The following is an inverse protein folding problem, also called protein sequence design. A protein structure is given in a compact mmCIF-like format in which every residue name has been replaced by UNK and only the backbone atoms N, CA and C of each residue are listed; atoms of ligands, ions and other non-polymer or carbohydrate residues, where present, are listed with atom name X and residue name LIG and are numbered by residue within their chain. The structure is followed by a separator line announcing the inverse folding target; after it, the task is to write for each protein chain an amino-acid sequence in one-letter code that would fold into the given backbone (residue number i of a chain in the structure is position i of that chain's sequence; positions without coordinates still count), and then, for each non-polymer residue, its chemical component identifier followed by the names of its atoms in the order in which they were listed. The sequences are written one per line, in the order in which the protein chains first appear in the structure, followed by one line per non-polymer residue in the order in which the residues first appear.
data_IF_371325115671
#
_entry.id   IF_371325115671
#
_cell.length_a   1.000
_cell.length_b   1.000
_cell.length_c   1.000
_cell.angle_alpha   90.00
_cell.angle_beta   90.00
_cell.angle_gamma   90.00
#
_symmetry.space_group_name_H-M   'P 1'
#
loop_
_entity.id
_entity.type
_entity.pdbx_description
1 polymer ?
#
# COMPACT_ATOMS: atom_id res chain seq x y z
N UNK A 1 4.14 4.60 -35.52
CA UNK A 1 3.89 4.86 -33.91
C UNK A 1 4.31 3.60 -32.94
N UNK A 2 5.34 3.77 -32.01
CA UNK A 2 5.45 2.68 -31.21
C UNK A 2 4.30 2.12 -30.42
N UNK A 3 3.58 1.11 -30.06
CA UNK A 3 2.47 0.62 -29.20
C UNK A 3 2.96 1.09 -27.90
N UNK A 4 2.35 2.26 -26.92
CA UNK A 4 2.61 2.74 -25.96
C UNK A 4 2.02 1.59 -24.79
N UNK A 5 2.38 0.62 -24.30
CA UNK A 5 1.73 -0.28 -23.19
C UNK A 5 2.07 0.30 -22.01
N UNK A 6 0.69 -0.20 -20.48
CA UNK A 6 1.05 0.13 -19.44
C UNK A 6 1.75 -0.61 -18.83
N UNK A 7 2.49 -0.66 -18.14
CA UNK A 7 3.02 -1.33 -17.02
C UNK A 7 2.16 -1.48 -15.45
N UNK A 8 1.40 -2.75 -15.66
CA UNK A 8 1.06 -2.70 -14.04
C UNK A 8 1.70 -4.01 -13.20
N UNK A 9 2.23 -3.15 -12.11
CA UNK A 9 2.70 -4.19 -11.00
C UNK A 9 1.97 -4.28 -9.70
N UNK A 10 1.47 -6.12 -9.66
CA UNK A 10 0.62 -6.33 -8.37
C UNK A 10 1.60 -6.91 -7.67
N UNK A 11 1.66 -5.94 -6.42
CA UNK A 11 2.37 -7.13 -5.47
C UNK A 11 1.16 -7.10 -4.34
N UNK A 12 1.05 -9.01 -4.33
CA UNK A 12 0.00 -9.44 -3.55
C UNK A 12 0.42 -10.43 -3.18
N UNK A 13 -0.47 -11.09 -1.85
CA UNK A 13 0.22 -11.45 -0.27
C UNK A 13 1.32 -13.01 -0.67
N UNK A 14 1.57 -13.21 -1.87
CA UNK A 14 1.85 -14.91 -1.57
C UNK A 14 2.82 -14.68 -2.99
N UNK A 15 2.36 -13.53 -3.85
CA UNK A 15 3.44 -13.56 -5.35
C UNK A 15 2.93 -11.85 -6.10
N UNK A 16 4.56 -11.52 -6.60
CA UNK A 16 4.56 -10.68 -7.17
C UNK A 16 4.22 -10.49 -8.63
N UNK A 17 3.11 -10.07 -9.18
CA UNK A 17 3.23 -10.15 -10.59
C UNK A 17 3.59 -8.74 -11.46
N UNK A 18 3.62 -9.09 -12.72
CA UNK A 18 3.66 -7.62 -13.64
C UNK A 18 2.87 -8.56 -14.71
N UNK A 19 1.98 -7.10 -15.46
CA UNK A 19 1.19 -7.00 -16.42
C UNK A 19 1.39 -5.94 -17.70
N UNK A 20 1.50 -6.33 -18.84
CA UNK A 20 1.74 -5.05 -19.50
C UNK A 20 0.41 -5.38 -20.68
N UNK A 21 -0.30 -4.01 -20.25
CA UNK A 21 -1.79 -3.63 -21.20
C UNK A 21 -1.56 -3.12 -22.25
N UNK A 22 -2.07 -3.19 -23.27
CA UNK A 22 -1.85 -2.06 -24.63
C UNK A 22 -3.56 -0.95 -24.60
N UNK A 23 -3.58 -0.11 -25.35
CA UNK A 23 -4.30 1.05 -25.30
C UNK A 23 -5.93 0.63 -25.09
N UNK A 24 -6.30 -0.61 -25.85
CA UNK A 24 -7.63 -1.08 -25.68
C UNK A 24 -7.85 -1.75 -24.01
N UNK A 25 -6.98 -1.57 -23.44
CA UNK A 25 -7.10 -2.29 -21.78
C UNK A 25 -7.15 -3.70 -21.65
N UNK A 26 -6.81 -4.30 -22.73
CA UNK A 26 -6.09 -6.01 -23.20
C UNK A 26 -4.85 -6.21 -22.64
N UNK A 27 -4.93 -7.50 -22.10
CA UNK A 27 -3.70 -8.37 -21.61
C UNK A 27 -2.99 -8.60 -22.52
N UNK A 28 -1.80 -8.35 -22.80
CA UNK A 28 -0.74 -8.27 -24.04
C UNK A 28 0.36 -9.44 -23.42
N UNK A 29 0.79 -8.89 -22.02
CA UNK A 29 1.47 -10.20 -21.42
C UNK A 29 1.55 -9.70 -19.87
N UNK A 30 1.90 -11.29 -19.65
CA UNK A 30 1.90 -11.55 -17.87
C UNK A 30 3.23 -12.19 -17.27
N UNK A 31 3.74 -11.55 -16.31
CA UNK A 31 4.40 -12.67 -15.53
C UNK A 31 4.52 -12.21 -13.81
N UNK A 32 4.64 -13.24 -13.50
CA UNK A 32 4.21 -13.93 -11.92
C UNK A 32 5.54 -14.51 -10.90
N UNK A 33 5.57 -14.31 -10.03
CA UNK A 33 6.73 -15.02 -9.21
C UNK A 33 6.42 -14.85 -7.63
N UNK A 34 6.20 -16.68 -7.29
CA UNK A 34 5.90 -16.86 -5.57
C UNK A 34 7.15 -16.00 -4.97
N UNK A 35 6.95 -15.98 -3.54
CA UNK A 35 7.83 -15.78 -2.60
C UNK A 35 7.31 -16.15 -1.44
N UNK A 36 8.48 -15.99 -0.23
CA UNK A 36 8.56 -16.93 0.61
C UNK A 36 7.65 -16.24 1.54
N UNK A 37 6.72 -17.40 2.45
CA UNK A 37 5.84 -16.79 3.32
C UNK A 37 6.79 -17.01 5.04
N UNK A 38 7.10 -16.75 6.15
CA UNK A 38 7.72 -16.51 7.14
C UNK A 38 7.07 -16.40 8.15
N UNK A 39 7.01 -17.72 8.66
CA UNK A 39 5.96 -17.78 10.16
C UNK A 39 6.90 -18.09 11.37
N UNK A 40 6.96 -17.28 11.99
CA UNK A 40 8.02 -17.27 13.04
C UNK A 40 7.77 -18.15 14.34
N UNK A 41 6.33 -17.25 14.76
CA UNK A 41 5.34 -18.14 15.62
C UNK A 41 4.19 -18.30 15.31
N UNK A 42 3.51 -18.77 15.80
CA UNK A 42 1.81 -18.99 15.66
C UNK A 42 1.14 -17.61 15.90
N UNK A 43 0.22 -17.47 14.85
CA UNK A 43 -0.11 -16.41 14.72
C UNK A 43 0.38 -14.89 14.09
N UNK A 44 1.39 -14.76 13.85
CA UNK A 44 2.81 -14.01 13.41
C UNK A 44 3.53 -14.40 11.90
N UNK A 45 2.74 -13.43 11.32
CA UNK A 45 2.99 -13.26 9.53
C UNK A 45 3.83 -12.35 8.51
N UNK A 46 5.13 -12.70 8.82
CA UNK A 46 5.96 -11.35 7.80
C UNK A 46 6.42 -11.99 6.44
N UNK A 47 6.76 -11.41 5.78
CA UNK A 47 7.65 -11.21 4.76
C UNK A 47 8.83 -10.78 4.68
N UNK A 48 10.10 -11.10 3.57
CA UNK A 48 11.25 -10.26 3.65
C UNK A 48 11.15 -8.93 2.52
N UNK A 49 11.27 -7.81 2.79
CA UNK A 49 10.88 -6.61 2.00
C UNK A 49 12.00 -6.31 0.85
N UNK A 50 13.19 -7.08 1.15
CA UNK A 50 14.47 -7.41 -0.16
C UNK A 50 13.42 -8.34 -1.16
N UNK A 51 12.82 -9.53 -0.15
CA UNK A 51 12.85 -10.51 -1.45
C UNK A 51 10.80 -9.75 -2.23
N UNK A 52 10.65 -9.19 -1.66
CA UNK A 52 9.63 -8.30 -2.36
C UNK A 52 9.84 -7.35 -3.49
N UNK A 53 10.57 -6.58 -2.97
CA UNK A 53 11.29 -5.77 -4.16
C UNK A 53 12.00 -7.01 -5.29
N UNK A 54 12.82 -7.79 -5.02
CA UNK A 54 13.85 -8.29 -5.79
C UNK A 54 12.33 -8.86 -6.84
N UNK A 55 11.42 -9.84 -6.35
CA UNK A 55 10.89 -10.34 -7.26
C UNK A 55 9.79 -9.62 -8.17
N UNK A 56 9.79 -8.37 -7.42
CA UNK A 56 8.29 -7.40 -8.34
C UNK A 56 9.45 -6.89 -9.51
N UNK A 57 10.76 -6.66 -9.03
CA UNK A 57 11.49 -5.98 -10.38
C UNK A 57 11.84 -7.15 -10.89
N UNK A 58 11.71 -8.56 -10.71
CA UNK A 58 12.11 -9.26 -11.80
C UNK A 58 10.96 -9.85 -13.12
N UNK A 59 10.04 -9.91 -12.12
CA UNK A 59 8.75 -10.02 -12.94
C UNK A 59 8.45 -8.67 -13.95
N UNK A 60 8.79 -7.58 -13.60
CA UNK A 60 8.68 -6.75 -14.51
C UNK A 60 9.74 -6.95 -15.47
N UNK A 61 10.96 -6.73 -15.76
CA UNK A 61 11.77 -6.66 -16.38
C UNK A 61 11.62 -8.31 -17.53
N UNK A 62 10.84 -9.10 -16.94
CA UNK A 62 11.02 -10.30 -17.37
C UNK A 62 9.04 -9.90 -18.05
N UNK A 63 8.64 -9.40 -17.88
CA UNK A 63 7.69 -9.07 -18.68
C UNK A 63 7.73 -8.27 -20.10
N UNK A 64 8.84 -7.62 -19.77
CA UNK A 64 9.35 -6.42 -20.77
C UNK A 64 9.95 -7.13 -21.54
N UNK A 65 11.03 -8.22 -21.28
CA UNK A 65 11.63 -9.39 -22.57
C UNK A 65 10.17 -10.14 -23.17
N UNK A 66 9.64 -10.78 -22.51
CA UNK A 66 8.72 -11.19 -23.07
C UNK A 66 8.12 -10.65 -24.33
N UNK A 67 7.61 -9.70 -24.21
CA UNK A 67 7.05 -8.61 -25.01
C UNK A 67 7.40 -8.64 -26.20
N UNK A 68 9.30 -8.63 -25.93
CA UNK A 68 10.48 -8.54 -27.19
C UNK A 68 10.16 -6.81 -26.89
N UNK A 69 10.10 -6.16 -25.85
CA UNK A 69 9.94 -4.70 -26.05
C UNK A 69 11.08 -3.85 -25.18
N UNK A 70 11.50 -2.66 -25.66
CA UNK A 70 12.16 -1.87 -24.44
C UNK A 70 11.59 -0.80 -23.39
N UNK A 71 11.54 -0.49 -22.38
CA UNK A 71 11.20 0.54 -21.09
C UNK A 71 10.39 1.42 -21.92
N UNK A 72 11.03 2.18 -23.06
CA UNK A 72 10.81 2.84 -23.92
C UNK A 72 9.72 3.35 -24.46
N UNK A 73 8.89 1.72 -24.68
CA UNK A 73 7.53 1.53 -25.22
C UNK A 73 6.64 1.27 -24.15
N UNK A 74 6.88 1.38 -22.70
CA UNK A 74 6.29 1.82 -21.42
C UNK A 74 6.02 3.04 -21.48
N UNK A 75 4.51 3.18 -21.36
CA UNK A 75 4.06 4.74 -21.02
C UNK A 75 3.81 5.54 -19.71
N UNK A 76 3.67 4.07 -18.89
CA UNK A 76 3.56 4.36 -17.36
C UNK A 76 3.56 3.35 -16.23
N UNK A 77 4.25 3.15 -15.42
CA UNK A 77 3.44 2.26 -14.47
C UNK A 77 2.69 2.76 -13.37
N UNK A 78 1.62 1.49 -13.05
CA UNK A 78 0.70 1.49 -12.13
C UNK A 78 0.82 0.40 -11.02
N UNK A 79 0.75 0.81 -9.93
CA UNK A 79 0.96 -0.03 -8.74
C UNK A 79 0.04 -0.25 -7.77
N UNK A 80 -0.69 -1.33 -7.58
CA UNK A 80 -1.47 -2.08 -6.69
C UNK A 80 -0.75 -3.25 -5.83
N UNK A 81 -1.27 -3.11 -4.46
CA UNK A 81 -0.32 -3.97 -3.78
C UNK A 81 -1.61 -4.39 -2.67
N UNK A 82 -0.86 -5.63 -1.85
CA UNK A 82 -1.67 -6.41 -0.50
C UNK A 82 -1.42 -4.78 0.18
N UNK A 83 -2.37 -4.46 0.49
CA UNK A 83 -2.56 -3.43 2.10
C UNK A 83 -2.00 -3.71 3.56
N UNK A 84 -1.97 -2.43 4.31
CA UNK A 84 -1.61 -2.69 5.56
C UNK A 84 0.13 -3.40 6.36
N UNK A 85 0.20 -4.44 4.87
CA UNK A 85 1.52 -4.64 4.99
C UNK A 85 2.83 -3.64 5.92
N UNK A 86 3.27 -3.49 6.63
CA UNK A 86 3.85 -2.89 7.14
C UNK A 86 5.72 -2.95 6.98
N UNK A 87 6.23 -1.98 6.48
CA UNK A 87 7.68 -1.49 6.36
C UNK A 87 8.43 -0.78 7.13
N UNK A 88 9.84 -1.03 7.45
CA UNK A 88 9.81 0.10 8.04
C UNK A 88 11.68 0.14 7.60
N UNK A 89 12.37 0.89 6.88
CA UNK A 89 13.78 0.87 6.26
C UNK A 89 14.34 2.29 6.81
N UNK A 90 15.60 1.79 7.03
CA UNK A 90 16.49 3.49 7.38
C UNK A 90 16.45 4.26 5.41
N UNK A 91 16.18 5.30 5.97
CA UNK A 91 16.39 6.34 5.41
C UNK A 91 17.57 6.42 4.35
N UNK A 92 19.17 6.31 5.00
CA UNK A 92 20.22 6.30 4.25
C UNK A 92 20.71 4.77 3.23
N UNK A 93 20.25 3.66 3.70
CA UNK A 93 20.95 2.71 3.05
C UNK A 93 19.89 2.15 2.58
N UNK A 94 18.52 2.36 2.57
CA UNK A 94 17.33 1.85 2.23
C UNK A 94 16.98 0.40 3.03
N UNK A 95 17.94 0.15 3.58
CA UNK A 95 17.52 -1.06 3.81
C UNK A 95 16.39 -1.56 5.21
N UNK A 96 15.62 -2.75 4.90
CA UNK A 96 14.59 -2.73 5.90
C UNK A 96 15.47 -3.00 7.50
N UNK A 97 14.70 -2.33 8.58
CA UNK A 97 14.97 -2.74 9.88
C UNK A 97 14.50 -3.73 10.25
N UNK A 98 13.70 -4.22 9.74
CA UNK A 98 12.68 -5.51 10.26
C UNK A 98 11.85 -5.93 9.00
N UNK A 99 11.31 -7.47 9.12
CA UNK A 99 10.78 -8.21 8.35
C UNK A 99 9.75 -7.64 8.21
N UNK A 100 8.74 -7.39 7.38
CA UNK A 100 7.16 -6.52 6.67
C UNK A 100 6.37 -7.57 7.64
N UNK A 101 5.79 -6.65 8.36
CA UNK A 101 4.44 -7.58 8.87
C UNK A 101 3.52 -7.57 8.14
N UNK A 102 2.98 -8.53 8.13
CA UNK A 102 2.07 -9.13 7.09
C UNK A 102 0.35 -8.45 7.71
N UNK A 103 -0.62 -8.10 7.07
CA UNK A 103 -1.88 -7.75 6.90
C UNK A 103 -2.46 -9.03 8.30
N UNK A 104 -2.30 -10.13 7.74
CA UNK A 104 -2.76 -11.22 8.74
C UNK A 104 -2.07 -11.31 9.98
N UNK A 105 -1.00 -10.89 10.38
CA UNK A 105 -0.48 -10.84 11.54
C UNK A 105 -1.18 -10.62 12.95
N UNK A 106 -0.77 -11.41 14.01
CA UNK A 106 -2.08 -11.11 15.25
C UNK A 106 -1.46 -10.60 16.00
N UNK A 107 0.04 -10.06 15.84
CA UNK A 107 1.53 -10.30 17.49
C UNK A 107 0.32 -9.00 17.83
N UNK A 108 0.24 -8.11 17.95
CA UNK A 108 -0.46 -7.03 18.45
C UNK A 108 -2.13 -6.73 18.49
N UNK A 109 -2.70 -8.01 18.39
CA UNK A 109 -4.09 -8.12 18.88
C UNK A 109 -4.31 -7.62 20.50
N UNK A 110 -3.37 -8.19 21.21
CA UNK A 110 -3.48 -7.77 23.03
C UNK A 110 -3.40 -6.69 23.16
N UNK A 111 -2.65 -5.86 22.40
CA UNK A 111 -2.68 -4.07 22.55
C UNK A 111 -3.73 -3.35 21.86
N UNK A 112 -4.46 -4.08 20.84
CA UNK A 112 -5.48 -3.64 20.19
C UNK A 112 -6.74 -3.72 21.29
N UNK A 113 -7.12 -4.88 21.81
CA UNK A 113 -7.65 -5.16 23.09
C UNK A 113 -7.52 -3.96 24.04
N UNK A 114 -6.24 -3.91 24.53
CA UNK A 114 -6.18 -2.89 25.95
C UNK A 114 -6.52 -1.75 25.59
N UNK A 115 -6.43 -0.81 24.21
CA UNK A 115 -6.89 -0.30 23.80
C UNK A 115 -8.64 0.16 23.70
N UNK A 116 -9.15 -1.13 23.25
CA UNK A 116 -10.47 -0.73 23.46
C UNK A 116 -11.16 -0.72 25.04
N UNK A 117 -10.40 -1.40 25.42
CA UNK A 117 -10.72 -1.13 27.60
C UNK A 117 -10.71 0.05 27.68
N UNK A 118 -9.44 1.12 26.97
CA UNK A 118 -9.57 2.46 27.65
C UNK A 118 -9.84 3.32 26.82
N UNK A 119 -10.85 3.13 25.91
CA UNK A 119 -12.25 3.97 25.21
C UNK A 119 -11.94 4.51 23.70
N UNK A 120 -10.63 3.85 23.25
CA UNK A 120 -10.29 4.45 21.77
C UNK A 120 -10.80 3.93 20.83
N UNK A 121 -11.95 3.00 20.86
CA UNK A 121 -12.39 2.52 19.66
C UNK A 121 -13.61 3.51 18.99
N UNK A 122 -13.78 4.47 19.74
CA UNK A 122 -14.97 5.05 18.72
C UNK A 122 -13.59 6.24 18.37
N UNK A 123 -12.99 6.70 18.96
CA UNK A 123 -12.20 8.27 18.18
C UNK A 123 -11.62 7.47 17.05
N UNK A 124 -11.08 5.79 16.95
CA UNK A 124 -10.30 5.67 15.56
C UNK A 124 -11.36 4.94 14.72
N UNK A 125 -12.60 5.20 14.94
CA UNK A 125 -13.38 4.61 13.73
C UNK A 125 -14.17 5.78 13.47
N UNK A 126 -14.15 6.94 14.37
CA UNK A 126 -14.41 8.42 13.59
C UNK A 126 -13.29 9.07 12.50
N UNK A 127 -12.66 8.70 12.88
CA UNK A 127 -11.56 9.56 12.49
C UNK A 127 -10.67 8.18 10.71
N UNK A 128 -10.74 7.22 10.73
CA UNK A 128 -10.42 6.53 10.40
C UNK A 128 -11.19 5.49 9.63
N UNK A 129 -12.58 5.42 9.70
CA UNK A 129 -13.19 5.04 9.15
C UNK A 129 -13.23 3.39 9.66
N UNK A 130 -12.38 2.91 10.22
CA UNK A 130 -11.77 1.26 10.39
C UNK A 130 -12.05 1.11 12.47
N UNK A 131 -12.30 -0.43 12.35
CA UNK A 131 -11.92 -0.60 13.69
C UNK A 131 -10.62 -1.07 14.07
N UNK A 132 -10.72 -1.16 15.82
CA UNK A 132 -9.83 -0.86 16.10
C UNK A 132 -9.18 -2.18 16.04
N UNK A 133 -8.34 -2.99 15.17
CA UNK A 133 -7.45 -4.46 15.02
C UNK A 133 -6.13 -4.67 14.65
N UNK A 134 -5.41 -5.34 14.96
CA UNK A 134 -3.89 -5.89 14.49
C UNK A 134 -4.20 -6.24 12.83
N UNK A 135 -5.52 -6.28 12.34
CA UNK A 135 -5.41 -5.86 10.52
C UNK A 135 -4.48 -4.48 10.02
N UNK A 136 -4.88 -3.92 10.38
CA UNK A 136 -4.19 -2.38 10.07
C UNK A 136 -2.73 -2.13 10.55
N UNK A 137 -2.16 -0.80 10.20
CA UNK A 137 -0.64 -0.34 9.83
C UNK A 137 -0.13 -0.10 10.88
N UNK A 138 -0.77 0.57 11.95
CA UNK A 138 -0.79 1.18 13.35
C UNK A 138 0.66 0.58 14.19
N UNK A 139 -0.40 -0.38 14.49
CA UNK A 139 -0.01 -1.39 15.77
C UNK A 139 1.08 -1.77 15.69
N UNK A 140 1.08 -2.30 14.31
CA UNK A 140 2.46 -3.08 13.50
C UNK A 140 3.72 -2.05 13.15
N UNK A 141 3.48 -0.89 12.91
CA UNK A 141 4.77 0.01 12.84
C UNK A 141 5.04 0.54 14.43
N UNK A 142 3.93 0.63 15.33
CA UNK A 142 4.04 1.17 17.16
C UNK A 142 5.23 -0.37 17.42
N UNK A 143 5.09 -1.51 17.16
CA UNK A 143 5.47 -2.65 17.19
C UNK A 143 6.75 -2.74 17.47
N UNK A 144 7.30 -2.64 15.87
CA UNK A 144 8.65 -2.05 15.06
C UNK A 144 9.13 -1.33 15.80
N UNK A 145 9.02 -0.13 16.11
CA UNK A 145 9.67 0.64 16.99
C UNK A 145 9.97 0.26 18.11
N UNK A 146 9.08 -0.20 18.97
CA UNK A 146 9.32 -0.78 20.78
C UNK A 146 10.08 -1.67 20.27
N UNK A 147 10.64 -2.53 19.55
CA UNK A 147 11.09 -3.90 19.97
C UNK A 147 12.08 -3.84 19.09
N UNK A 148 12.57 -3.19 18.18
CA UNK A 148 13.38 -3.43 17.16
C UNK A 148 14.57 -2.73 17.60
N UNK A 149 15.91 -2.92 18.02
CA UNK A 149 16.86 -2.49 18.64
C UNK A 149 17.20 -1.01 17.78
N UNK A 150 17.23 -0.06 18.39
CA UNK A 150 17.50 2.01 17.64
C UNK A 150 16.51 1.81 16.98
N UNK A 151 15.51 1.05 17.33
CA UNK A 151 14.35 1.59 15.95
C UNK A 151 13.59 3.03 16.34
N UNK A 152 13.21 3.31 17.72
CA UNK A 152 12.66 4.39 18.47
C UNK A 152 13.53 5.83 18.07
N UNK A 153 14.85 5.53 18.46
CA UNK A 153 15.79 6.60 18.47
C UNK A 153 16.39 7.38 16.71
N UNK A 154 15.99 6.34 16.00
CA UNK A 154 16.35 6.50 14.61
C UNK A 154 15.16 7.37 14.11
N UNK A 155 13.87 6.74 14.35
CA UNK A 155 12.73 7.25 14.01
C UNK A 155 12.32 8.59 14.45
N UNK A 156 12.75 8.99 15.82
CA UNK A 156 12.37 10.19 16.69
C UNK A 156 13.42 10.85 15.98
N UNK A 157 14.72 10.88 15.38
CA UNK A 157 15.72 11.78 14.53
C UNK A 157 15.07 11.72 12.89
N UNK A 158 13.88 11.30 12.49
CA UNK A 158 14.07 10.95 11.10
C UNK A 158 14.52 10.15 9.97
N UNK A 159 15.74 8.93 10.77
CA UNK A 159 16.21 8.16 10.43
C UNK A 159 15.75 7.07 9.16
N UNK A 160 14.40 6.79 9.64
CA UNK A 160 13.74 6.37 9.34
C UNK A 160 12.29 6.81 8.27
N UNK A 161 12.14 5.75 7.33
CA UNK A 161 10.63 5.37 6.75
C UNK A 161 10.03 4.42 7.08
N UNK A 162 9.03 4.50 6.86
CA UNK A 162 7.63 3.90 6.98
C UNK A 162 6.94 3.94 5.89
N UNK A 163 6.14 2.49 5.61
CA UNK A 163 5.26 2.52 4.19
C UNK A 163 4.29 1.26 4.41
N UNK A 164 3.03 1.86 3.65
CA UNK A 164 2.62 -0.03 3.04
C UNK A 164 3.75 -0.36 1.81
N UNK A 165 3.57 -1.55 1.14
CA UNK A 165 4.63 -2.14 -0.14
C UNK A 165 4.40 -1.09 -1.49
N UNK A 166 3.10 0.04 -1.24
CA UNK A 166 3.72 0.50 -2.37
C UNK A 166 4.28 1.84 -2.33
N UNK A 167 4.47 2.67 -0.83
CA UNK A 167 5.41 3.01 -0.79
C UNK A 167 7.08 2.78 -0.67
N UNK A 168 7.04 1.64 0.09
CA UNK A 168 8.26 0.65 -0.28
C UNK A 168 8.57 0.68 -1.79
N UNK A 169 8.00 0.40 -2.48
CA UNK A 169 8.37 -0.52 -4.48
C UNK A 169 8.52 1.23 -5.09
N UNK A 170 7.74 2.38 -4.72
CA UNK A 170 7.73 3.64 -5.20
C UNK A 170 9.62 4.29 -4.53
N UNK A 171 9.42 3.85 -3.63
CA UNK A 171 10.66 4.53 -2.72
C UNK A 171 12.34 3.48 -3.61
N UNK A 172 12.15 2.70 -3.75
CA UNK A 172 13.08 1.51 -4.58
C UNK A 172 13.44 1.63 -6.24
N UNK A 173 11.70 1.92 -6.51
CA UNK A 173 11.74 2.23 -8.21
C UNK A 173 12.33 3.51 -8.40
N UNK A 174 12.57 4.76 -7.45
CA UNK A 174 13.14 5.72 -7.54
C UNK A 174 14.60 5.93 -7.40
N UNK A 175 15.10 5.07 -6.12
CA UNK A 175 16.06 5.23 -5.74
C UNK A 175 15.85 5.89 -4.89
N UNK A 176 15.18 6.21 -3.91
CA UNK A 176 15.11 6.82 -2.36
C UNK A 176 14.36 8.64 -2.82
N UNK A 177 14.76 8.86 -4.37
CA UNK A 177 14.03 10.29 -4.72
C UNK A 177 12.61 10.42 -4.06
N UNK A 178 11.35 9.63 -4.20
CA UNK A 178 9.84 9.98 -3.94
C UNK A 178 9.57 9.05 -2.61
N UNK A 179 9.55 9.59 -1.56
CA UNK A 179 8.50 9.00 -0.71
C UNK A 179 7.18 9.31 -0.26
N UNK A 180 6.30 8.49 -0.81
CA UNK A 180 5.08 8.75 -1.37
C UNK A 180 3.76 7.51 -1.07
N UNK A 181 2.74 7.77 -0.85
CA UNK A 181 1.87 6.83 -0.72
C UNK A 181 0.49 7.29 -1.55
N UNK A 182 -0.97 6.40 -1.15
CA UNK A 182 -1.70 6.76 -2.03
C UNK A 182 -2.68 7.14 -1.13
N UNK A 183 -3.58 7.76 -0.95
CA UNK A 183 -4.80 7.90 -0.06
C UNK A 183 -5.68 6.71 0.03
N UNK A 184 -5.70 5.56 -0.92
CA UNK A 184 -6.42 4.34 -0.49
C UNK A 184 -5.63 3.50 0.22
N UNK A 185 -3.92 3.48 0.13
CA UNK A 185 -3.56 2.90 0.84
C UNK A 185 -3.24 3.16 2.71
N UNK A 186 -3.21 4.78 2.58
CA UNK A 186 -3.13 5.40 3.70
C UNK A 186 -3.84 5.06 4.62
N UNK A 187 -5.13 5.17 3.82
CA UNK A 187 -6.89 5.09 4.82
C UNK A 187 -6.90 3.87 5.22
N UNK A 188 -5.87 2.55 4.99
CA UNK A 188 -6.06 1.03 5.42
C UNK A 188 -4.54 1.68 6.69
N UNK A 189 -4.12 2.43 7.06
CA UNK A 189 -3.16 2.44 8.41
C UNK A 189 -3.25 2.65 9.37
N UNK A 190 -4.72 2.96 9.81
CA UNK A 190 -5.13 4.02 11.34
C UNK A 190 -4.35 4.63 11.59
N UNK A 191 -3.96 5.32 10.55
CA UNK A 191 -2.98 6.65 10.98
C UNK A 191 -3.81 7.93 9.68
N UNK A 192 -4.23 8.13 8.93
CA UNK A 192 -4.89 8.45 8.43
C UNK A 192 -5.96 9.11 8.64
N UNK A 193 -6.64 10.55 8.89
CA UNK A 193 -8.24 11.17 8.66
C UNK A 193 -8.66 10.87 7.69
N UNK A 194 -9.64 9.84 7.42
CA UNK A 194 -9.94 9.36 6.25
C UNK A 194 -11.26 11.57 5.48
N UNK A 195 -11.36 11.92 6.94
CA UNK A 195 -12.47 13.33 6.03
C UNK A 195 -10.92 14.61 5.90
N UNK A 196 -10.13 14.65 6.16
CA UNK A 196 -9.17 15.47 5.72
C UNK A 196 -7.52 15.27 4.69
N UNK A 197 -8.08 13.54 4.88
CA UNK A 197 -7.11 13.05 3.84
C UNK A 197 -5.68 13.15 4.11
N UNK A 198 -4.97 13.52 5.36
CA UNK A 198 -3.91 13.83 6.25
C UNK A 198 -3.74 12.60 7.02
N UNK A 199 -2.60 12.82 7.66
CA UNK A 199 -2.10 11.92 8.91
C UNK A 199 -2.52 12.80 10.02
N UNK A 200 -3.01 12.14 11.02
CA UNK A 200 -4.02 12.49 11.80
C UNK A 200 -3.13 12.59 13.62
N UNK A 201 -2.71 13.90 13.93
CA UNK A 201 -1.90 14.19 14.91
C UNK A 201 -2.46 13.23 15.97
N UNK A 202 -3.48 13.65 16.42
CA UNK A 202 -3.83 12.62 17.55
C UNK A 202 -4.03 11.22 17.40
N UNK A 203 -4.07 10.24 16.48
CA UNK A 203 -3.91 9.43 16.59
C UNK A 203 -2.15 9.18 15.98
N UNK A 204 -1.61 9.75 15.34
CA UNK A 204 0.26 9.62 15.74
C UNK A 204 0.40 9.92 17.49
N UNK A 205 -0.15 10.54 18.31
CA UNK A 205 0.26 10.84 19.82
C UNK A 205 -0.44 9.36 20.02
N UNK A 206 -1.55 8.71 19.86
CA UNK A 206 -2.22 7.92 20.78
C UNK A 206 -1.26 6.79 20.58
N UNK A 207 -0.76 6.24 19.08
CA UNK A 207 0.12 5.28 18.84
C UNK A 207 1.57 5.60 19.14
N UNK A 208 2.22 6.48 20.02
CA UNK A 208 3.09 7.22 19.51
C UNK A 208 4.31 7.12 18.17
N UNK A 209 3.85 7.65 17.48
CA UNK A 209 4.17 7.43 16.19
C UNK A 209 4.69 8.76 15.36
N UNK A 210 6.33 9.20 15.35
CA UNK A 210 6.80 9.99 14.35
C UNK A 210 6.48 10.68 13.26
N UNK A 211 5.67 11.86 12.93
CA UNK A 211 5.98 12.26 11.89
C UNK A 211 6.36 12.29 10.91
N UNK A 212 7.59 12.37 11.23
CA UNK A 212 8.62 12.58 10.43
C UNK A 212 9.03 11.20 9.54
N UNK A 213 8.28 9.60 10.20
CA UNK A 213 8.84 8.79 9.24
C UNK A 213 7.25 8.65 7.98
N UNK A 214 6.67 9.43 8.08
CA UNK A 214 5.68 8.98 7.21
C UNK A 214 5.29 9.60 6.02
N UNK A 215 5.37 8.49 4.86
CA UNK A 215 4.98 9.36 3.70
C UNK A 215 4.19 10.44 3.27
N UNK A 216 4.49 11.02 2.48
CA UNK A 216 3.49 12.17 1.75
C UNK A 216 2.42 11.97 0.89
N UNK A 217 1.02 11.84 1.56
CA UNK A 217 -0.06 11.39 0.64
C UNK A 217 -0.68 12.09 -0.31
N UNK A 218 -1.07 11.13 -1.57
CA UNK A 218 -1.04 11.32 -2.53
C UNK A 218 -2.34 10.87 -3.45
N UNK A 219 -2.84 11.53 -4.30
CA UNK A 219 -4.25 10.99 -5.13
C UNK A 219 -3.50 9.73 -6.02
N UNK A 220 -4.71 9.13 -6.17
CA UNK A 220 -4.90 7.77 -6.45
C UNK A 220 -4.50 7.86 -8.12
N UNK A 221 -4.30 8.63 -8.89
CA UNK A 221 -3.55 8.75 -9.91
C UNK A 221 -3.35 10.29 -10.25
N UNK A 222 -1.93 10.43 -10.90
CA UNK A 222 -1.30 11.46 -11.43
C UNK A 222 0.21 11.53 -11.49
N UNK A 223 0.76 11.89 -12.05
CA UNK A 223 2.33 11.27 -12.72
C UNK A 223 3.33 12.00 -11.33
N UNK A 224 3.42 10.96 -10.48
CA UNK A 224 4.28 11.13 -9.00
C UNK A 224 5.57 11.61 -9.55
N UNK A 225 6.76 11.13 -10.69
CA UNK A 225 7.44 11.08 -10.69
C UNK A 225 8.10 9.85 -11.66
N UNK A 226 9.04 9.20 -11.85
CA UNK A 226 9.75 8.83 -12.79
C UNK A 226 10.90 7.34 -11.77
N UNK A 227 11.10 6.19 -12.84
CA UNK A 227 11.77 5.41 -12.18
C UNK A 227 13.09 5.58 -12.43
N UNK A 228 14.06 5.12 -11.83
CA UNK A 228 15.41 5.47 -11.88
C UNK A 228 15.97 4.45 -13.08
N UNK A 229 16.87 5.24 -14.13
CA UNK A 229 17.11 4.80 -15.44
C UNK A 229 18.04 3.47 -15.82
N UNK A 230 18.70 2.66 -14.18
CA UNK A 230 18.88 1.99 -14.04
C UNK A 230 18.17 0.86 -14.23
N UNK A 231 17.01 0.80 -13.54
CA UNK A 231 15.97 -0.07 -14.04
C UNK A 231 15.86 -1.16 -15.34
N UNK A 232 15.44 -0.32 -15.62
CA UNK A 232 14.58 -0.22 -17.20
C UNK A 232 15.64 0.45 -18.40
N UNK A 233 16.78 0.43 -18.63
CA UNK A 233 17.67 1.25 -19.01
C UNK A 233 16.53 2.83 -19.69
N UNK A 234 15.85 3.03 -18.76
CA UNK A 234 14.97 4.23 -18.97
C UNK A 234 14.00 4.91 -18.17
N UNK A 235 13.78 6.32 -18.13
CA UNK A 235 12.24 6.57 -17.29
C UNK A 235 11.79 6.30 -17.64
N UNK A 236 10.62 5.43 -16.51
CA UNK A 236 9.42 5.40 -16.38
C UNK A 236 8.50 6.36 -15.65
N UNK A 237 7.15 6.99 -16.28
CA UNK A 237 6.52 7.33 -15.52
C UNK A 237 6.01 6.94 -14.67
N UNK A 238 5.80 7.05 -13.07
CA UNK A 238 4.91 6.56 -11.93
C UNK A 238 3.24 6.79 -11.93
N UNK A 239 2.56 6.61 -12.61
CA UNK A 239 1.13 7.36 -13.19
C UNK A 239 -0.11 6.92 -11.82
N UNK A 240 0.15 5.80 -11.20
CA UNK A 240 -0.65 5.69 -10.16
C UNK A 240 -0.59 4.57 -9.22
N UNK A 241 -1.59 4.80 -7.91
CA UNK A 241 -1.11 3.94 -7.07
C UNK A 241 -2.75 3.63 -6.59
N UNK A 242 -2.95 2.39 -6.32
CA UNK A 242 -3.85 2.12 -5.34
C UNK A 242 -3.74 0.78 -4.89
N UNK A 243 -4.54 0.72 -3.55
CA UNK A 243 -4.66 -1.21 -2.36
C UNK A 243 -5.35 -1.98 -3.62
N UNK A 244 -4.67 -2.63 -4.13
CA UNK A 244 -5.55 -4.20 -4.45
C UNK A 244 -6.87 -4.23 -4.79
N UNK A 245 -7.78 -3.62 -3.45
CA UNK A 245 -9.10 -3.97 -2.99
C UNK A 245 -9.99 -3.30 -4.02
N UNK A 246 -8.93 -1.90 -3.72
CA UNK A 246 -9.54 -0.31 -4.41
C UNK A 246 -9.10 -0.25 -5.88
N UNK A 247 -8.30 -1.09 -5.99
CA UNK A 247 -7.67 -1.47 -7.71
C UNK A 247 -8.92 -2.25 -8.38
N UNK A 248 -9.19 -3.34 -7.40
CA UNK A 248 -9.95 -4.12 -8.38
C UNK A 248 -11.68 -3.46 -8.11
N UNK A 249 -12.05 -2.73 -6.99
CA UNK A 249 -13.54 -1.83 -7.22
C UNK A 249 -13.03 -0.86 -8.82
N UNK A 250 -12.44 0.05 -8.70
CA UNK A 250 -12.17 0.80 -10.11
C UNK A 250 -11.86 0.26 -11.05
N UNK A 251 -11.26 -1.34 -11.41
CA UNK A 251 -10.83 -2.41 -12.59
C UNK A 251 -11.97 -2.95 -12.65
N UNK A 252 -13.10 -3.18 -12.14
CA UNK A 252 -14.37 -3.55 -12.23
C UNK A 252 -15.25 -2.98 -12.71
N UNK A 253 -15.18 -1.26 -13.04
CA UNK A 253 -15.83 -0.39 -13.17
C UNK A 253 -16.79 0.23 -12.17
N UNK A 254 -16.75 -0.17 -10.92
CA UNK A 254 -17.43 0.00 -10.11
C UNK A 254 -17.28 1.34 -9.65
N UNK A 255 -17.72 2.55 -10.74
CA UNK A 255 -17.91 4.02 -10.68
C UNK A 255 -18.84 4.19 -9.80
N UNK A 256 -19.84 4.12 -10.01
CA UNK A 256 -21.32 4.86 -9.39
C UNK A 256 -21.39 4.16 -8.63
N UNK A 257 -22.08 5.54 -7.33
CA UNK A 257 -21.98 5.05 -5.81
C UNK A 257 -23.06 3.71 -6.13
N UNK A 258 -23.14 2.77 -4.93
CA UNK A 258 -24.21 1.82 -4.85
C UNK A 258 -23.53 0.14 -5.82
N UNK A 259 -22.49 0.46 -7.05
CA UNK A 259 -21.72 -0.77 -7.53
C UNK A 259 -21.37 -1.58 -6.38
N UNK A 260 -20.94 -2.33 -6.62
CA UNK A 260 -20.30 -3.80 -5.58
C UNK A 260 -19.38 -4.64 -6.64
N UNK A 261 -17.88 -4.71 -5.71
CA UNK A 261 -17.61 -5.98 -6.36
C UNK A 261 -17.24 -6.95 -5.28
N UNK A 262 -16.84 -8.49 -5.26
CA UNK A 262 -16.66 -8.89 -4.47
C UNK A 262 -15.70 -10.05 -5.01
N UNK A 263 -14.60 -10.15 -4.05
CA UNK A 263 -13.31 -10.65 -4.52
C UNK A 263 -12.83 -11.92 -3.42
N UNK A 264 -12.94 -13.10 -3.83
CA UNK A 264 -12.97 -14.57 -3.59
C UNK A 264 -11.56 -14.92 -3.90
N UNK A 265 -10.43 -14.91 -2.98
CA UNK A 265 -9.18 -15.31 -3.18
C UNK A 265 -8.79 -15.99 -1.64
N UNK A 266 -7.24 -15.55 -1.03
CA UNK A 266 -7.04 -15.81 0.49
C UNK A 266 -7.68 -15.35 1.57
N UNK A 267 -9.08 -14.47 1.11
CA UNK A 267 -9.21 -13.35 1.84
C UNK A 267 -10.63 -13.28 0.67
N UNK A 268 -12.03 -12.97 1.39
CA UNK A 268 -13.22 -12.56 1.08
C UNK A 268 -13.20 -10.99 1.18
N UNK A 269 -13.43 -10.34 -0.11
CA UNK A 269 -13.69 -8.58 0.53
C UNK A 269 -14.93 -8.20 -0.72
N UNK A 270 -15.45 -7.94 0.11
CA UNK A 270 -16.82 -6.94 -0.95
C UNK A 270 -16.78 -5.44 -0.38
N UNK A 271 -16.94 -4.66 -1.25
CA UNK A 271 -16.34 -3.43 -1.59
C UNK A 271 -17.67 -2.54 -2.15
N UNK A 272 -18.26 -1.40 -1.80
CA UNK A 272 -19.38 -1.19 -2.15
C UNK A 272 -18.85 0.39 -2.33
N UNK A 273 -18.80 0.74 -4.06
CA UNK A 273 -18.92 2.39 -3.69
C UNK A 273 -19.67 3.14 -3.25
N UNK A 274 -19.50 4.20 -2.12
CA UNK A 274 -20.70 4.59 -1.50
C UNK A 274 -20.34 6.43 -2.25
N UNK A 275 -19.57 7.04 -3.79
CA UNK A 275 -19.73 7.95 -4.07
C UNK A 275 -18.86 9.35 -2.71
N UNK A 276 -18.88 10.20 -2.84
CA UNK A 276 -18.10 11.49 -2.59
C UNK A 276 -18.31 11.62 -0.98
N UNK A 277 -19.25 10.88 -0.11
CA UNK A 277 -19.82 10.68 1.70
C UNK A 277 -18.95 9.34 1.88
N UNK A 278 -17.99 9.86 3.23
CA UNK A 278 -17.74 8.71 4.12
C UNK A 278 -18.56 8.12 4.62
N UNK A 279 -19.28 6.98 4.49
CA UNK A 279 -20.48 6.82 5.01
C UNK A 279 -20.08 5.95 6.32
N UNK A 280 -20.77 5.72 7.21
CA UNK A 280 -20.66 5.39 8.63
C UNK A 280 -21.17 4.31 8.95
N UNK A 281 -20.99 2.82 9.05
CA UNK A 281 -22.10 1.50 8.86
C UNK A 281 -22.73 1.42 9.92
N UNK A 282 -23.66 1.24 10.10
CA UNK A 282 -24.58 0.50 11.43
C UNK A 282 -24.27 -0.72 11.73
N UNK A 283 -23.76 -1.21 10.97
CA UNK A 283 -23.30 -3.20 10.80
C UNK A 283 -22.33 -3.15 10.79
N UNK A 284 -21.22 -2.61 11.61
CA UNK A 284 -19.81 -2.83 11.80
C UNK A 284 -19.58 -3.41 10.39
N UNK A 285 -19.71 -2.71 9.49
CA UNK A 285 -18.62 -2.42 8.15
C UNK A 285 -17.89 -1.53 8.23
N UNK A 286 -16.27 -1.46 7.41
CA UNK A 286 -15.64 -0.25 7.54
C UNK A 286 -15.68 0.60 6.68
N UNK A 287 -15.52 1.78 6.56
CA UNK A 287 -15.61 2.94 5.56
C UNK A 287 -13.90 2.75 4.98
N UNK A 288 -13.83 3.27 3.78
CA UNK A 288 -12.22 3.32 3.57
C UNK A 288 -12.36 4.68 2.17
N UNK A 289 -11.03 5.20 2.00
CA UNK A 289 -11.32 5.52 0.87
C UNK A 289 -10.82 4.45 -1.08
N UNK A 290 -11.94 4.99 -1.89
CA UNK A 290 -11.88 4.44 -2.36
C UNK A 290 -10.58 4.74 -3.62
N UNK A 291 -10.77 6.13 -3.63
CA UNK A 291 -9.33 6.73 -4.68
C UNK A 291 -9.55 8.06 -4.67
N UNK A 292 -9.09 8.78 -4.76
CA UNK A 292 -9.27 10.25 -5.05
C UNK A 292 -8.03 10.59 -6.51
N UNK A 293 -9.28 10.92 -7.59
CA UNK A 293 -8.84 11.54 -8.52
C UNK A 293 -9.45 12.58 -8.87
N UNK A 294 -8.04 13.45 -9.81
CA UNK A 294 -8.79 15.21 -10.38
C UNK A 294 -9.37 16.08 -8.66
N UNK A 295 -8.95 15.44 -7.99
CA UNK A 295 -9.53 16.69 -6.91
C UNK A 295 -10.35 15.70 -6.15
N UNK A 296 -11.23 14.83 -6.99
CA UNK A 296 -12.63 14.33 -6.36
C UNK A 296 -12.12 12.93 -5.65
N UNK A 297 -12.77 12.73 -4.42
CA UNK A 297 -12.32 11.43 -3.50
C UNK A 297 -13.47 11.03 -3.31
N UNK A 298 -13.37 9.70 -3.78
CA UNK A 298 -14.70 8.31 -3.69
C UNK A 298 -14.31 7.44 -2.29
N UNK A 299 -15.51 7.03 -1.63
CA UNK A 299 -15.32 6.21 -0.66
C UNK A 299 -15.98 4.49 -0.98
N UNK A 300 -15.50 3.55 -0.34
CA UNK A 300 -16.39 2.49 -0.03
C UNK A 300 -16.28 1.95 0.90
#
# INVERSE_FOLDING_TARGET
MSKKLILALDQGTTSSRAILFNHSGEIEYVSQKSFEQIFPTPGWVEHDPNEIWSSQVSVAAEVIAKAGISGREVAAIGITNQRETTVVWDTETGEPVYNAIVWQDRRTAKYCDELKEQGHAEIIKEKTGLVLDAYFSATKLKWILDNVEGAREKAEAGQLCFGTVDTFLVWKLTRGKMFITDVSNASRTMLLNIHTLDWDNDLLELFNIPRAILPEVKQSSEIYGETATTLFSTKIPIAGIAGDQQAALFGQMCTTPGMVKNTYGTGCFLLMNTGTEAVTSKNNLLTTVAWKINGEVNYA
#
